data_IF_901320810785
#
_entry.id   IF_901320810785
#
_cell.length_a   1.000
_cell.length_b   1.000
_cell.length_c   1.000
_cell.angle_alpha   90.00
_cell.angle_beta   90.00
_cell.angle_gamma   90.00
#
_symmetry.space_group_name_H-M   'P 1'
#
loop_
_entity.id
_entity.type
_entity.pdbx_description
1 polymer ?
#
# COMPACT_ATOMS: atom_id res chain seq x y z
N UNK A 1 -7.92 -6.83 5.74
CA UNK A 1 -9.06 -7.12 5.37
C UNK A 1 -9.84 -5.67 5.34
N UNK A 2 -10.04 -4.93 6.87
CA UNK A 2 -10.53 -3.84 6.91
C UNK A 2 -10.38 -2.60 6.30
N UNK A 3 -9.29 -2.36 5.54
CA UNK A 3 -8.59 -1.52 4.46
C UNK A 3 -8.98 -1.93 3.76
N UNK A 4 -9.49 -3.03 2.74
CA UNK A 4 -9.88 -3.69 1.28
C UNK A 4 -10.99 -3.35 1.39
N UNK A 5 -12.28 -3.53 2.35
CA UNK A 5 -13.37 -3.91 2.53
C UNK A 5 -13.99 -2.80 3.58
N UNK A 6 -13.09 -1.62 3.19
CA UNK A 6 -14.14 -0.56 3.92
C UNK A 6 -15.01 0.49 3.60
N UNK A 7 -15.48 0.56 2.89
CA UNK A 7 -16.79 0.86 2.03
C UNK A 7 -17.69 -0.25 1.53
N UNK A 8 -19.53 -0.10 1.78
CA UNK A 8 -20.03 -0.63 1.42
C UNK A 8 -20.45 -1.29 -0.15
N UNK A 9 -19.75 -0.06 -0.96
CA UNK A 9 -19.57 -0.23 -2.68
C UNK A 9 -18.60 -1.62 -2.54
N UNK A 10 -17.08 -1.60 -1.75
CA UNK A 10 -15.97 -2.57 -1.91
C UNK A 10 -16.66 -4.00 -1.00
N UNK A 11 -17.48 -3.82 0.10
CA UNK A 11 -17.91 -5.16 1.01
C UNK A 11 -18.69 -5.85 -0.28
N UNK A 12 -19.87 -5.01 -1.03
CA UNK A 12 -20.81 -5.88 -2.22
C UNK A 12 -20.07 -6.06 -3.46
N UNK A 13 -19.28 -5.44 -3.80
CA UNK A 13 -18.59 -6.44 -4.70
C UNK A 13 -17.40 -7.55 -4.20
N UNK A 14 -17.24 -7.71 -3.36
CA UNK A 14 -16.28 -8.77 -2.63
C UNK A 14 -17.80 -9.94 -2.62
N UNK A 15 -18.56 -9.50 -2.00
CA UNK A 15 -19.72 -10.18 -1.36
C UNK A 15 -19.90 -11.54 -3.05
N UNK A 16 -20.38 -10.62 -4.29
CA UNK A 16 -21.03 -10.52 -5.55
C UNK A 16 -19.77 -11.86 -6.14
N UNK A 17 -17.98 -11.40 -5.42
CA UNK A 17 -17.15 -12.71 -6.50
C UNK A 17 -16.51 -13.34 -5.73
N UNK A 18 -17.38 -14.16 -4.23
CA UNK A 18 -17.13 -15.24 -3.22
C UNK A 18 -18.41 -16.13 -3.28
N UNK A 19 -19.35 -16.30 -3.95
CA UNK A 19 -20.64 -17.33 -3.92
C UNK A 19 -20.51 -18.36 -4.39
N UNK A 20 -19.19 -18.76 -4.61
CA UNK A 20 -18.87 -19.92 -4.83
C UNK A 20 -17.49 -20.36 -5.05
N UNK A 21 -17.17 -19.86 -3.95
CA UNK A 21 -15.42 -19.81 -3.69
C UNK A 21 -14.89 -20.37 -2.63
N UNK A 22 -13.86 -20.95 -2.37
CA UNK A 22 -13.44 -21.73 -0.98
C UNK A 22 -12.30 -20.80 -0.56
N UNK A 23 -11.86 -21.27 0.79
CA UNK A 23 -11.46 -20.96 1.71
C UNK A 23 -10.07 -19.67 0.97
N UNK A 24 -9.30 -20.78 0.63
CA UNK A 24 -8.05 -20.70 -0.15
C UNK A 24 -8.35 -19.28 -1.68
N UNK A 25 -9.05 -19.86 -1.89
CA UNK A 25 -9.38 -18.88 -3.12
C UNK A 25 -10.15 -17.42 -2.52
N UNK A 26 -10.54 -17.27 -1.36
CA UNK A 26 -10.72 -15.69 -0.62
C UNK A 26 -9.63 -15.21 -0.71
N UNK A 27 -8.48 -15.47 -0.07
CA UNK A 27 -7.41 -15.07 -0.20
C UNK A 27 -6.99 -14.27 -1.73
N UNK A 28 -7.24 -14.90 -2.38
CA UNK A 28 -6.88 -14.86 -4.39
C UNK A 28 -8.05 -13.31 -4.09
N UNK A 29 -9.14 -14.31 -4.33
CA UNK A 29 -10.03 -12.70 -4.59
C UNK A 29 -9.58 -11.35 -3.58
N UNK A 30 -9.22 -11.06 -2.35
CA UNK A 30 -8.97 -10.17 -2.10
C UNK A 30 -7.69 -9.21 -2.47
N UNK A 31 -6.46 -10.49 -2.78
CA UNK A 31 -5.56 -9.83 -3.46
C UNK A 31 -5.72 -9.33 -4.74
N UNK A 32 -6.72 -10.33 -5.55
CA UNK A 32 -6.78 -9.01 -6.97
C UNK A 32 -7.77 -7.97 -6.86
N UNK A 33 -8.56 -8.11 -5.59
CA UNK A 33 -9.02 -6.77 -5.55
C UNK A 33 -8.80 -5.69 -5.03
N UNK A 34 -7.79 -6.27 -4.38
CA UNK A 34 -6.48 -5.26 -3.51
C UNK A 34 -5.87 -4.42 -4.79
N UNK A 35 -5.77 -4.90 -5.35
CA UNK A 35 -4.65 -4.39 -7.16
C UNK A 35 -5.86 -3.83 -7.99
N UNK A 36 -7.07 -4.56 -8.10
CA UNK A 36 -8.04 -3.35 -8.97
C UNK A 36 -8.24 -1.98 -8.13
N UNK A 37 -8.48 -1.99 -7.03
CA UNK A 37 -8.65 -0.50 -5.95
C UNK A 37 -7.57 0.05 -6.55
N UNK A 38 -6.16 -0.86 -6.23
CA UNK A 38 -4.62 0.24 -6.33
C UNK A 38 -4.31 0.49 -7.78
N UNK A 39 -4.89 -0.08 -8.70
CA UNK A 39 -4.95 0.75 -10.35
C UNK A 39 -6.22 1.56 -10.78
N UNK A 40 -7.00 1.51 -10.11
CA UNK A 40 -8.50 2.00 -10.60
C UNK A 40 -9.06 2.63 -9.63
N UNK A 41 -8.91 2.97 -8.46
CA UNK A 41 -9.78 3.77 -7.13
C UNK A 41 -8.39 4.52 -6.66
N UNK A 42 -7.11 4.70 -6.63
CA UNK A 42 -6.37 5.01 -5.79
C UNK A 42 -6.12 6.69 -5.27
N UNK A 43 -6.17 6.18 -3.39
CA UNK A 43 -6.55 7.00 -2.91
C UNK A 43 -5.24 8.51 -3.54
N UNK A 44 -6.18 9.86 -3.68
CA UNK A 44 -5.48 11.05 -3.91
C UNK A 44 -4.15 11.16 -3.53
N UNK A 45 -2.90 11.77 -4.51
CA UNK A 45 -1.61 12.08 -3.77
C UNK A 45 -2.00 12.97 -2.95
N UNK A 46 -2.73 14.14 -3.12
CA UNK A 46 -2.71 15.23 -2.07
C UNK A 46 -3.86 14.89 -0.78
N UNK A 47 -4.61 14.13 -0.55
CA UNK A 47 -5.26 13.35 0.68
C UNK A 47 -4.01 12.35 1.20
N UNK A 48 -2.94 11.41 0.57
CA UNK A 48 -1.64 10.80 1.05
C UNK A 48 -1.25 11.73 1.82
N UNK A 49 -0.40 12.56 0.89
CA UNK A 49 0.64 13.55 1.47
C UNK A 49 -0.12 14.60 3.01
N UNK A 50 -1.57 14.65 3.03
CA UNK A 50 -2.05 15.21 3.51
C UNK A 50 -2.01 14.12 5.45
N UNK A 51 -2.81 13.29 4.82
CA UNK A 51 -2.68 11.98 5.96
C UNK A 51 -1.56 11.55 6.48
N UNK A 52 -0.16 11.71 5.70
CA UNK A 52 0.84 11.55 6.63
C UNK A 52 1.54 12.80 7.12
N UNK A 53 1.30 13.45 6.69
CA UNK A 53 1.69 15.00 7.72
C UNK A 53 1.08 14.61 9.58
N UNK A 54 0.04 14.17 9.45
CA UNK A 54 -0.76 13.54 10.63
C UNK A 54 -0.51 12.22 11.37
N UNK A 55 -0.85 11.09 10.51
CA UNK A 55 -0.43 9.62 10.91
C UNK A 55 -0.14 9.15 9.71
N UNK A 56 1.64 9.02 9.91
CA UNK A 56 2.32 8.32 8.55
C UNK A 56 1.96 6.76 8.37
N UNK A 57 1.23 5.73 9.49
CA UNK A 57 0.64 4.80 9.84
C UNK A 57 -0.19 4.33 8.61
N UNK A 58 -1.54 5.14 9.14
CA UNK A 58 -2.40 5.16 8.71
C UNK A 58 -2.59 5.90 7.15
N UNK A 59 -1.33 6.41 6.66
CA UNK A 59 -1.28 7.13 5.44
C UNK A 59 -0.65 5.62 4.56
N UNK A 60 0.20 4.95 4.87
CA UNK A 60 0.90 4.26 4.29
C UNK A 60 0.04 3.29 4.13
N UNK A 61 -0.81 2.40 5.30
CA UNK A 61 -2.05 1.63 5.20
C UNK A 61 -2.74 1.80 4.00
N UNK A 62 -3.20 3.48 3.84
CA UNK A 62 -4.42 3.48 2.86
C UNK A 62 -3.48 3.63 1.37
N UNK A 63 -2.34 3.74 1.33
CA UNK A 63 -1.62 4.12 0.16
C UNK A 63 -1.48 2.93 -0.67
N UNK A 64 -0.99 2.08 0.31
CA UNK A 64 -0.71 0.53 0.03
C UNK A 64 -1.89 -0.57 0.39
N UNK A 65 -2.82 0.04 0.47
CA UNK A 65 -4.24 -1.09 0.70
C UNK A 65 -3.74 -2.26 1.87
N UNK A 66 -2.57 -2.06 2.72
CA UNK A 66 -1.86 -3.08 3.39
C UNK A 66 -2.43 -2.79 4.84
N UNK A 67 -2.09 -3.45 5.82
CA UNK A 67 -2.44 -3.38 7.36
C UNK A 67 -0.34 -2.49 8.01
N UNK A 68 -0.10 -1.58 7.68
CA UNK A 68 1.12 -0.93 8.22
C UNK A 68 0.77 -0.67 9.72
N UNK A 69 1.27 -1.01 10.35
CA UNK A 69 2.14 -1.17 11.76
C UNK A 69 3.11 -0.11 12.26
N UNK A 70 3.28 -0.43 13.47
CA UNK A 70 4.62 0.88 14.30
C UNK A 70 5.76 0.08 13.23
N UNK A 71 6.15 -1.28 13.47
CA UNK A 71 7.28 -1.77 13.11
C UNK A 71 7.70 -1.82 11.54
N UNK A 72 6.28 -1.96 10.57
CA UNK A 72 6.59 -1.52 9.34
C UNK A 72 6.78 -0.01 8.81
N UNK A 73 6.06 0.70 9.93
CA UNK A 73 6.80 2.20 9.60
C UNK A 73 7.92 2.53 10.14
N UNK A 74 8.72 2.00 10.84
CA UNK A 74 10.34 1.91 11.49
C UNK A 74 11.34 1.48 10.63
N UNK A 75 10.49 0.48 10.12
CA UNK A 75 11.59 -0.36 8.71
C UNK A 75 11.78 0.92 7.55
N UNK A 76 10.28 1.27 6.93
CA UNK A 76 10.28 2.26 6.36
C UNK A 76 11.18 3.57 6.34
N UNK A 77 11.06 4.24 7.32
CA UNK A 77 11.89 5.03 7.75
C UNK A 77 13.30 4.96 8.03
N UNK A 78 13.84 3.82 8.55
CA UNK A 78 15.46 3.17 8.09
C UNK A 78 15.63 3.30 6.90
N UNK A 79 14.90 2.51 6.33
CA UNK A 79 15.17 2.76 4.57
C UNK A 79 15.66 3.85 3.75
N UNK A 80 15.12 4.70 4.50
CA UNK A 80 15.23 6.02 3.91
C UNK A 80 14.14 6.66 3.60
N UNK A 81 12.78 6.10 3.63
CA UNK A 81 11.14 6.04 2.92
C UNK A 81 11.56 7.48 3.20
N UNK A 82 10.45 8.19 2.47
CA UNK A 82 9.29 9.43 1.80
C UNK A 82 8.90 9.71 1.54
N UNK A 83 7.98 10.75 2.29
CA UNK A 83 6.34 10.88 1.27
C UNK A 83 6.60 10.70 -0.21
N UNK A 84 7.34 11.32 -0.90
CA UNK A 84 8.23 11.61 -2.18
C UNK A 84 8.77 10.20 -3.30
N UNK A 85 9.12 9.57 -2.15
CA UNK A 85 9.78 8.11 -3.15
C UNK A 85 8.71 7.36 -2.40
N UNK A 86 7.45 7.21 -1.89
CA UNK A 86 6.65 6.35 -1.83
C UNK A 86 5.80 6.68 -2.88
N UNK A 87 5.45 7.91 -3.36
CA UNK A 87 4.75 8.32 -4.56
C UNK A 87 5.33 7.94 -5.90
N UNK A 88 6.23 8.25 -6.14
CA UNK A 88 7.41 8.02 -7.36
C UNK A 88 7.69 6.18 -7.54
N UNK A 89 7.73 5.47 -6.12
CA UNK A 89 7.75 4.06 -6.31
C UNK A 89 6.26 3.60 -7.08
N UNK A 90 5.43 4.40 -6.58
CA UNK A 90 3.58 3.93 -6.99
C UNK A 90 3.48 4.48 -8.14
N UNK A 91 3.82 5.79 -8.64
CA UNK A 91 3.88 6.14 -10.11
C UNK A 91 4.25 5.16 -11.18
N UNK A 92 5.79 4.21 -10.87
CA UNK A 92 6.04 3.56 -11.43
C UNK A 92 5.87 2.17 -11.47
N UNK A 93 5.73 1.56 -10.28
CA UNK A 93 4.00 0.34 -10.08
C UNK A 93 3.34 0.59 -9.37
N UNK A 94 2.07 0.80 -9.44
CA UNK A 94 1.00 0.91 -8.99
C UNK A 94 0.27 0.37 -7.59
N UNK A 95 0.96 -1.33 -8.38
CA UNK A 95 0.18 -2.16 -6.96
C UNK A 95 1.35 -2.75 -6.26
N UNK A 96 2.64 -2.23 -6.51
CA UNK A 96 3.86 -2.42 -5.25
C UNK A 96 3.53 -2.13 -3.91
N UNK A 97 3.86 -3.12 -3.39
CA UNK A 97 3.68 -3.28 -1.56
C UNK A 97 4.47 -2.40 -1.08
N UNK A 98 4.32 -2.25 0.39
CA UNK A 98 5.58 -1.59 1.52
C UNK A 98 6.87 -2.28 1.43
N UNK A 99 6.44 -3.54 1.70
CA UNK A 99 7.72 -4.55 1.82
C UNK A 99 8.61 -4.10 0.27
N UNK A 100 8.01 -4.08 -0.52
CA UNK A 100 8.82 -3.61 -1.94
C UNK A 100 9.94 -2.47 -1.72
N UNK A 101 8.57 -1.33 -1.79
CA UNK A 101 8.78 -0.01 -1.35
C UNK A 101 10.02 0.06 -0.50
N UNK A 102 9.78 -0.67 0.96
CA UNK A 102 11.56 -0.44 1.74
C UNK A 102 12.59 -0.86 1.52
N UNK A 103 12.53 -2.13 0.39
CA UNK A 103 13.56 -2.84 -0.27
C UNK A 103 13.85 -1.77 -0.84
N UNK A 104 13.84 -1.17 -2.23
CA UNK A 104 13.83 -0.10 -3.10
C UNK A 104 14.44 1.24 -2.31
N UNK A 105 13.83 0.81 -1.26
CA UNK A 105 14.27 2.90 -0.36
C UNK A 105 15.61 2.54 0.13
N UNK A 106 15.65 0.86 0.65
CA UNK A 106 17.21 0.46 1.33
C UNK A 106 18.42 0.82 0.71
N UNK A 107 17.76 0.01 -1.10
CA UNK A 107 18.88 0.05 -2.66
C UNK A 107 19.12 1.66 -2.57
N UNK A 108 17.97 2.41 -2.85
CA UNK A 108 18.52 3.79 -3.24
C UNK A 108 19.23 4.82 -2.13
N UNK A 109 19.14 4.63 -0.48
CA UNK A 109 19.51 4.86 0.51
C UNK A 109 21.53 4.48 -0.02
N UNK A 110 21.66 3.08 0.19
CA UNK A 110 23.17 2.49 0.08
C UNK A 110 23.80 2.77 -1.83
N UNK A 111 23.08 3.17 -2.57
CA UNK A 111 23.70 4.04 -3.53
C UNK A 111 23.90 5.36 -2.92
N UNK A 112 23.54 6.11 -2.86
CA UNK A 112 23.46 7.62 -2.18
C UNK A 112 24.42 7.85 -1.05
N UNK A 113 24.85 6.85 -0.18
CA UNK A 113 25.61 6.57 0.51
C UNK A 113 27.27 6.48 0.04
N UNK A 114 27.20 5.61 -0.90
CA UNK A 114 28.29 5.05 -1.53
C UNK A 114 28.96 6.56 -2.61
N UNK A 115 27.98 6.70 -2.78
CA UNK A 115 28.56 8.68 -4.04
C UNK A 115 29.08 9.60 -3.13
N UNK A 116 28.85 9.67 -1.80
CA UNK A 116 29.51 10.54 -0.52
C UNK A 116 30.82 10.14 -0.11
#
# INVERSE_FOLDING_TARGET
MQIILNTSVRCNQFMNKIINVNYYSIFQVLYELKNEYLLNDPIPVSTFKHLYSINPIEALSRFYLENVDTLDYWEWKQAGGSIELAINFRSANPTLTLIEAIEKAERVRGITKALK
#
